data_IF_459128563178
#
_entry.id   IF_459128563178
#
_cell.length_a   1.000
_cell.length_b   1.000
_cell.length_c   1.000
_cell.angle_alpha   90.00
_cell.angle_beta   90.00
_cell.angle_gamma   90.00
#
_symmetry.space_group_name_H-M   'P 1'
#
loop_
_entity.id
_entity.type
_entity.pdbx_description
1 polymer ?
#
# COMPACT_ATOMS: atom_id res chain seq x y z
N UNK A 1 -15.03 10.75 -10.35
CA UNK A 1 -15.70 9.63 -9.67
C UNK A 1 -15.39 8.49 -10.21
N UNK A 2 -14.12 7.68 -9.45
CA UNK A 2 -14.10 6.68 -10.01
C UNK A 2 -15.35 5.33 -10.27
N UNK A 3 -15.58 4.69 -10.85
CA UNK A 3 -16.71 3.70 -11.19
C UNK A 3 -16.41 2.55 -9.86
N UNK A 4 -16.84 2.21 -9.09
CA UNK A 4 -17.19 0.71 -7.87
C UNK A 4 -16.39 -0.17 -8.47
N UNK A 5 -16.70 -0.72 -9.74
CA UNK A 5 -16.17 -2.02 -10.48
C UNK A 5 -14.50 -2.03 -10.76
N UNK A 6 -14.07 -0.73 -10.78
CA UNK A 6 -12.51 -0.26 -10.55
C UNK A 6 -11.75 -0.41 -9.38
N UNK A 7 -12.32 -0.27 -8.20
CA UNK A 7 -11.44 -0.36 -6.84
C UNK A 7 -10.57 -1.56 -6.76
N UNK A 8 -11.79 -2.63 -7.21
CA UNK A 8 -10.29 -4.03 -6.99
C UNK A 8 -9.08 -3.87 -7.74
N UNK A 9 -8.68 -3.16 -8.70
CA UNK A 9 -7.67 -3.19 -9.23
C UNK A 9 -6.34 -2.47 -7.96
N UNK A 10 -6.89 -1.64 -7.11
CA UNK A 10 -6.13 -0.96 -6.37
C UNK A 10 -5.67 -1.83 -5.10
N UNK A 11 -6.74 -3.59 -5.02
CA UNK A 11 -6.46 -4.07 -3.88
C UNK A 11 -5.36 -4.68 -4.77
N UNK A 12 -5.05 -5.35 -5.81
CA UNK A 12 -4.02 -6.22 -6.64
C UNK A 12 -3.45 -5.70 -6.80
N UNK A 13 -2.78 -4.13 -6.98
CA UNK A 13 -1.76 -3.79 -7.12
C UNK A 13 -0.81 -3.37 -5.93
N UNK A 14 0.95 -4.31 -5.92
CA UNK A 14 1.43 -4.53 -4.67
C UNK A 14 2.19 -2.44 -4.71
N UNK A 15 2.09 -2.11 -5.78
CA UNK A 15 2.67 -0.24 -5.65
C UNK A 15 1.93 0.20 -4.71
N UNK A 16 0.26 0.04 -4.26
CA UNK A 16 -0.91 0.80 -3.97
C UNK A 16 -0.65 0.26 -2.35
N UNK A 17 -0.07 -0.47 -2.02
CA UNK A 17 0.01 -1.03 -0.76
C UNK A 17 1.38 -0.34 -0.14
N UNK A 18 2.69 -0.36 -1.24
CA UNK A 18 3.50 0.21 -0.95
C UNK A 18 3.94 1.48 -0.21
N UNK A 19 2.80 2.20 -1.70
CA UNK A 19 2.40 3.87 -0.80
C UNK A 19 1.64 3.61 0.57
N UNK A 20 0.92 2.88 0.63
CA UNK A 20 -0.07 2.72 1.72
C UNK A 20 1.09 3.00 3.06
N UNK A 21 1.70 1.71 3.00
CA UNK A 21 2.92 1.53 3.94
C UNK A 21 3.74 2.89 3.93
N UNK A 22 4.36 3.30 3.24
CA UNK A 22 4.77 4.82 2.96
C UNK A 22 4.24 5.84 4.22
N UNK A 23 3.52 6.22 3.32
CA UNK A 23 2.42 6.96 4.31
C UNK A 23 2.50 7.17 5.56
N UNK A 24 1.47 5.78 5.73
CA UNK A 24 1.15 5.51 7.45
C UNK A 24 2.81 5.61 8.32
N UNK A 25 3.43 4.99 7.38
CA UNK A 25 4.85 4.91 8.55
C UNK A 25 5.61 5.91 8.62
N UNK A 26 5.38 6.91 7.70
CA UNK A 26 5.81 8.20 8.04
C UNK A 26 5.16 9.42 8.67
N UNK A 27 3.70 9.21 8.64
CA UNK A 27 2.72 10.46 8.92
C UNK A 27 1.78 9.62 10.22
N UNK A 28 1.70 8.36 10.62
CA UNK A 28 1.15 7.78 10.99
C UNK A 28 0.96 7.88 12.74
N UNK A 29 1.87 8.37 13.10
CA UNK A 29 2.08 8.94 14.70
C UNK A 29 2.63 10.04 14.65
N UNK A 30 2.98 10.65 13.57
CA UNK A 30 2.88 12.34 13.95
C UNK A 30 1.89 13.43 14.45
N UNK A 31 2.37 14.00 15.57
CA UNK A 31 1.61 14.92 15.96
C UNK A 31 1.81 16.32 15.59
N UNK A 32 2.68 16.75 14.69
CA UNK A 32 3.29 18.13 14.49
C UNK A 32 1.62 18.46 13.73
N UNK A 33 1.69 20.02 14.69
CA UNK A 33 0.15 20.90 13.68
C UNK A 33 0.42 21.58 12.44
N UNK A 34 -0.21 21.13 11.33
CA UNK A 34 0.01 21.84 10.07
C UNK A 34 -1.49 22.69 10.16
N UNK A 35 -1.39 23.66 9.35
CA UNK A 35 -2.14 24.51 8.91
C UNK A 35 -2.85 24.19 8.02
N UNK A 36 -4.55 23.17 7.91
CA UNK A 36 -5.36 23.51 6.66
C UNK A 36 -5.90 24.21 6.27
N UNK A 37 -5.46 24.76 5.08
CA UNK A 37 -6.68 26.01 4.58
C UNK A 37 -8.55 26.10 4.86
N UNK A 38 -8.89 26.50 5.64
CA UNK A 38 -10.13 26.07 5.59
C UNK A 38 -11.19 25.24 7.05
N UNK A 39 -9.36 24.79 7.60
CA UNK A 39 -10.27 23.75 8.47
C UNK A 39 -9.56 24.15 9.62
N UNK A 40 -8.40 24.65 9.67
CA UNK A 40 -7.40 25.20 10.85
C UNK A 40 -6.22 24.56 10.96
N UNK A 41 -5.30 24.79 12.14
CA UNK A 41 -4.47 23.63 12.57
C UNK A 41 -4.54 22.18 13.37
N UNK A 42 -3.84 21.24 12.80
CA UNK A 42 -4.56 19.94 13.54
C UNK A 42 -3.49 18.81 12.85
N UNK A 43 -3.16 17.64 13.84
CA UNK A 43 -2.21 17.15 13.71
C UNK A 43 -2.10 16.23 12.10
N UNK A 44 -0.81 16.36 11.44
CA UNK A 44 -1.07 15.33 10.18
C UNK A 44 -1.25 14.40 9.95
N UNK A 45 -1.53 13.23 11.38
CA UNK A 45 -1.85 12.24 11.45
C UNK A 45 -3.41 11.97 11.36
N UNK A 46 -3.85 13.36 11.88
CA UNK A 46 -5.04 13.15 11.54
C UNK A 46 -5.76 13.47 10.17
N UNK A 47 -5.07 14.86 9.66
CA UNK A 47 -5.53 15.37 8.34
C UNK A 47 -5.36 14.16 7.04
N UNK A 48 -4.37 13.41 7.24
CA UNK A 48 -3.79 11.74 6.84
C UNK A 48 -5.14 10.74 6.56
N UNK A 49 -5.19 10.68 8.03
CA UNK A 49 -6.79 9.54 8.26
C UNK A 49 -7.91 10.25 7.63
N UNK A 50 -8.25 11.43 7.99
CA UNK A 50 -9.48 12.06 7.51
C UNK A 50 -9.94 11.87 6.19
N UNK A 51 -8.72 12.83 5.44
CA UNK A 51 -8.78 13.59 3.83
C UNK A 51 -8.38 12.23 3.34
N UNK A 52 -7.47 11.19 2.80
CA UNK A 52 -6.94 10.35 2.39
C UNK A 52 -7.14 8.51 2.98
N UNK A 53 -7.93 8.74 4.04
CA UNK A 53 -8.39 7.34 4.53
C UNK A 53 -7.08 6.55 5.33
N UNK A 54 -5.86 7.21 5.14
CA UNK A 54 -4.46 5.98 5.81
C UNK A 54 -5.19 6.20 7.38
N UNK A 55 -4.71 4.72 7.32
CA UNK A 55 -4.98 4.52 9.05
C UNK A 55 -3.78 3.95 9.60
N UNK A 56 -3.43 4.23 10.46
CA UNK A 56 -2.23 3.51 11.16
C UNK A 56 -2.49 2.41 11.71
N UNK A 57 -3.60 1.47 12.03
CA UNK A 57 -3.72 0.42 12.52
C UNK A 57 -3.50 -0.47 11.19
N UNK A 58 -3.24 -0.31 10.14
CA UNK A 58 -3.60 -0.79 8.89
C UNK A 58 -2.22 -1.61 8.58
N UNK A 59 -1.27 -1.06 9.45
CA UNK A 59 0.08 -1.57 9.07
C UNK A 59 0.61 -3.20 9.09
N UNK A 60 -0.36 -3.63 10.14
CA UNK A 60 0.30 -5.51 9.63
C UNK A 60 -0.72 -5.97 8.55
N UNK A 61 -1.90 -5.82 8.29
CA UNK A 61 -2.66 -5.71 6.89
C UNK A 61 -1.15 -6.13 5.72
N UNK A 62 -1.21 -4.60 5.82
CA UNK A 62 0.58 -4.36 4.67
C UNK A 62 1.48 -4.92 4.59
N UNK A 63 2.03 -5.00 5.27
CA UNK A 63 3.26 -5.68 6.45
C UNK A 63 2.98 -7.12 5.49
N UNK A 64 1.96 -7.80 5.62
CA UNK A 64 1.33 -9.42 5.14
C UNK A 64 1.09 -9.35 3.67
N UNK A 65 0.79 -8.62 3.34
CA UNK A 65 0.68 -8.54 1.78
C UNK A 65 1.37 -8.07 0.99
N UNK A 66 2.44 -6.90 1.34
CA UNK A 66 4.02 -7.00 0.59
C UNK A 66 4.68 -8.15 0.39
N UNK A 67 4.87 -8.93 1.51
CA UNK A 67 5.45 -10.46 2.07
C UNK A 67 4.45 -11.17 1.30
N UNK A 68 3.49 -11.04 1.13
CA UNK A 68 2.71 -12.07 0.16
C UNK A 68 2.66 -11.99 -1.44
N UNK A 69 2.95 -10.27 -1.80
CA UNK A 69 2.90 -10.28 -3.43
C UNK A 69 4.60 -10.80 -3.67
N UNK A 70 5.59 -10.39 -3.01
CA UNK A 70 6.95 -10.84 -2.75
C UNK A 70 7.15 -12.31 -2.95
N UNK A 71 6.57 -13.36 -2.12
CA UNK A 71 6.49 -14.72 -1.83
C UNK A 71 5.84 -15.42 -3.30
N UNK A 72 4.99 -14.71 -3.98
CA UNK A 72 4.23 -14.90 -4.88
C UNK A 72 5.09 -15.06 -6.44
N UNK A 73 5.38 -13.65 -6.39
CA UNK A 73 6.77 -13.30 -7.24
C UNK A 73 7.25 -13.79 -7.43
N UNK A 74 8.21 -14.38 -6.44
CA UNK A 74 9.48 -15.40 -6.17
C UNK A 74 9.00 -16.68 -6.83
N UNK A 75 7.98 -17.43 -6.02
CA UNK A 75 7.44 -18.67 -6.55
C UNK A 75 7.54 -19.04 -8.08
N UNK A 76 6.42 -17.70 -8.64
CA UNK A 76 5.96 -17.57 -10.19
C UNK A 76 7.49 -17.45 -11.15
N UNK A 77 8.09 -16.58 -10.54
CA UNK A 77 9.52 -17.00 -10.93
C UNK A 77 10.67 -18.16 -11.46
N UNK A 78 10.75 -18.95 -9.79
CA UNK A 78 10.71 -20.03 -10.05
C UNK A 78 10.20 -21.20 -10.40
N UNK A 79 9.08 -20.80 -10.86
CA UNK A 79 8.35 -22.13 -11.41
C UNK A 79 8.46 -21.62 -13.25
N UNK A 80 8.51 -20.80 -13.99
CA UNK A 80 8.87 -20.16 -15.20
C UNK A 80 9.89 -20.56 -15.20
N UNK A 81 11.09 -20.37 -14.91
CA UNK A 81 12.38 -20.94 -14.84
C UNK A 81 12.15 -22.15 -15.31
N UNK A 82 11.59 -23.47 -14.43
CA UNK A 82 11.85 -24.41 -14.34
C UNK A 82 11.37 -24.99 -15.58
N UNK A 83 9.82 -24.46 -15.93
CA UNK A 83 9.24 -24.83 -16.99
C UNK A 83 9.64 -24.26 -18.55
N UNK A 84 9.86 -23.54 -18.50
CA UNK A 84 10.58 -22.56 -19.24
C UNK A 84 11.90 -23.03 -20.17
N UNK A 85 13.14 -23.23 -19.37
CA UNK A 85 14.17 -23.90 -19.47
C UNK A 85 14.58 -25.13 -19.95
N UNK A 86 12.99 -25.88 -19.75
CA UNK A 86 13.14 -26.96 -20.27
C UNK A 86 13.42 -27.16 -21.93
N UNK A 87 13.09 -26.07 -22.79
CA UNK A 87 13.58 -26.32 -24.06
C UNK A 87 14.76 -25.57 -24.49
N UNK A 88 15.43 -25.42 -24.02
CA UNK A 88 17.21 -24.94 -24.50
C UNK A 88 18.11 -25.71 -23.91
N UNK A 89 17.70 -27.50 -24.26
CA UNK A 89 18.74 -27.74 -24.49
C UNK A 89 18.34 -29.05 -26.02
#
# INVERSE_FOLDING_TARGET
>A
RIPKWWVWYYWICPVAWTVYGLIVSQYGDLDEEILVIGEGFKPISTFVKERYGYNPDFMGPVAGVLVGFTVFFAAMFAYCIRKFNFQMR
#
